data_IF_580687681877
#
_entry.id   IF_580687681877
#
_cell.length_a   1.000
_cell.length_b   1.000
_cell.length_c   1.000
_cell.angle_alpha   90.00
_cell.angle_beta   90.00
_cell.angle_gamma   90.00
#
_symmetry.space_group_name_H-M   'P 1'
#
loop_
_entity.id
_entity.type
_entity.pdbx_description
1 polymer ?
#
# COMPACT_ATOMS: atom_id res chain seq x y z
N UNK A 1 -13.17 -0.23 -9.87
CA UNK A 1 -13.54 0.06 -8.55
C UNK A 1 -14.54 1.32 -9.03
N UNK A 2 -15.65 1.41 -8.65
CA UNK A 2 -16.15 2.81 -8.52
C UNK A 2 -15.90 4.21 -8.27
N UNK A 3 -15.66 5.37 -9.28
CA UNK A 3 -14.93 6.69 -8.62
C UNK A 3 -15.19 7.33 -8.07
N UNK A 4 -14.74 7.80 -7.02
CA UNK A 4 -15.55 8.94 -5.94
C UNK A 4 -14.59 10.13 -6.17
N UNK A 5 -15.17 11.80 -5.82
CA UNK A 5 -14.40 12.84 -5.72
C UNK A 5 -14.23 12.88 -4.13
N UNK A 6 -15.10 12.99 -3.29
CA UNK A 6 -15.83 12.31 -1.84
C UNK A 6 -14.86 11.93 -0.98
N UNK A 7 -14.21 11.53 -0.12
CA UNK A 7 -13.62 11.40 1.25
C UNK A 7 -15.32 11.60 2.24
N UNK A 8 -15.79 10.26 2.46
CA UNK A 8 -16.34 10.00 3.99
C UNK A 8 -16.07 10.02 4.82
N UNK A 9 -16.95 10.37 6.13
CA UNK A 9 -16.55 10.20 7.27
C UNK A 9 -15.92 8.69 7.90
N UNK A 10 -14.86 8.59 8.64
CA UNK A 10 -14.54 7.15 8.87
C UNK A 10 -13.71 6.84 7.94
N UNK A 11 -13.57 6.77 6.70
CA UNK A 11 -12.56 6.34 5.49
C UNK A 11 -11.56 5.44 5.98
N UNK A 12 -11.04 4.92 5.35
CA UNK A 12 -9.74 4.53 5.58
C UNK A 12 -8.98 4.79 4.18
N UNK A 13 -7.78 5.08 4.08
CA UNK A 13 -7.25 5.50 2.68
C UNK A 13 -5.86 4.26 3.12
N UNK A 14 -5.27 3.83 0.80
CA UNK A 14 -4.85 3.26 1.01
C UNK A 14 -3.73 4.24 0.01
N UNK A 15 -2.35 3.95 0.31
CA UNK A 15 -1.25 4.98 -0.63
C UNK A 15 -0.26 4.96 -0.77
N UNK A 16 -0.26 4.22 -2.20
CA UNK A 16 0.52 3.55 -2.64
C UNK A 16 1.66 4.14 -2.92
N UNK A 17 3.19 4.52 -2.65
CA UNK A 17 3.93 5.29 -3.89
C UNK A 17 4.35 6.69 -3.32
N UNK A 18 4.14 7.34 -1.86
CA UNK A 18 3.93 8.40 -1.47
C UNK A 18 4.43 9.36 -2.09
N UNK A 19 5.59 9.01 -2.01
CA UNK A 19 7.07 10.42 -2.49
C UNK A 19 6.65 11.17 -3.78
N UNK A 20 6.04 9.72 -4.95
CA UNK A 20 5.40 10.47 -5.90
C UNK A 20 6.75 10.26 -7.61
N UNK A 21 6.92 11.01 -8.42
CA UNK A 21 7.66 10.64 -9.21
C UNK A 21 8.93 10.77 -8.89
N UNK A 22 10.00 9.32 -9.66
CA UNK A 22 11.34 9.86 -9.72
C UNK A 22 11.49 11.24 -10.23
N UNK A 23 10.41 11.79 -11.22
CA UNK A 23 11.02 12.83 -12.03
C UNK A 23 10.60 14.38 -11.04
N UNK A 24 10.07 13.95 -10.28
CA UNK A 24 9.89 15.44 -9.66
C UNK A 24 11.26 16.06 -8.96
N UNK A 25 11.71 17.14 -8.54
CA UNK A 25 12.86 17.75 -8.43
C UNK A 25 12.74 17.89 -7.06
N UNK A 26 11.39 18.06 -6.11
CA UNK A 26 11.41 17.30 -4.64
C UNK A 26 11.15 16.15 -4.03
N UNK A 27 11.53 15.43 -4.87
CA UNK A 27 11.54 13.86 -4.11
C UNK A 27 11.90 13.41 -2.67
N UNK A 28 13.34 14.20 -2.97
CA UNK A 28 13.59 14.33 -1.85
C UNK A 28 13.35 14.67 -0.56
N UNK A 29 12.60 15.75 -0.58
CA UNK A 29 12.17 16.68 0.74
C UNK A 29 11.40 15.75 1.77
N UNK A 30 9.99 15.44 0.98
CA UNK A 30 8.97 14.58 1.68
C UNK A 30 7.99 13.92 0.67
N UNK A 31 6.90 13.42 1.22
CA UNK A 31 5.72 13.05 0.63
C UNK A 31 5.49 14.06 -0.59
N UNK A 32 4.62 13.43 -1.68
CA UNK A 32 4.48 13.93 -2.69
C UNK A 32 3.15 15.35 -2.63
N UNK A 33 3.38 16.57 -3.61
CA UNK A 33 2.04 17.14 -2.87
C UNK A 33 0.65 16.83 -3.33
N UNK A 34 0.90 15.67 -3.87
CA UNK A 34 -0.62 15.22 -4.11
C UNK A 34 -1.21 14.53 -2.67
N UNK A 35 0.05 13.72 -2.09
CA UNK A 35 -0.27 13.11 -1.19
C UNK A 35 -0.80 14.12 0.31
N UNK A 36 0.27 14.80 0.00
CA UNK A 36 0.02 16.04 1.19
C UNK A 36 -1.09 16.83 1.21
N UNK A 37 -1.51 17.31 0.19
CA UNK A 37 -2.86 18.13 -0.36
C UNK A 37 -4.22 17.17 0.52
N UNK A 38 -3.87 15.67 -0.16
CA UNK A 38 -5.07 14.80 -0.01
C UNK A 38 -5.22 14.70 1.77
N UNK A 39 -4.37 14.52 2.12
CA UNK A 39 -4.14 14.53 3.82
C UNK A 39 -4.98 15.80 4.57
N UNK A 40 -4.24 16.97 3.83
CA UNK A 40 -4.80 18.35 4.55
C UNK A 40 -5.58 18.41 4.24
N UNK A 41 -6.81 18.41 2.71
CA UNK A 41 -8.21 18.47 2.79
C UNK A 41 -8.86 17.30 3.80
N UNK A 42 -8.40 16.10 3.86
CA UNK A 42 -9.07 15.33 4.39
C UNK A 42 -9.20 14.47 5.55
N UNK A 43 -8.59 15.01 6.61
CA UNK A 43 -7.67 14.27 7.48
C UNK A 43 -8.75 13.94 8.68
N UNK A 44 -9.77 14.98 8.84
CA UNK A 44 -10.85 15.10 9.55
C UNK A 44 -11.82 14.02 9.47
N UNK A 45 -12.12 13.31 8.55
CA UNK A 45 -12.65 12.26 7.89
C UNK A 45 -11.93 10.95 7.75
N UNK A 46 -10.90 10.58 7.86
CA UNK A 46 -9.81 9.63 7.73
C UNK A 46 -9.90 9.12 8.87
N UNK A 47 -10.16 8.21 9.24
CA UNK A 47 -9.70 7.29 10.33
C UNK A 47 -8.41 6.24 10.57
N UNK A 48 -8.23 5.78 9.22
CA UNK A 48 -6.94 5.08 9.22
C UNK A 48 -6.33 5.51 7.69
N UNK A 49 -4.85 6.11 7.76
CA UNK A 49 -4.14 5.40 6.52
C UNK A 49 -3.10 4.50 6.51
N UNK A 50 -3.06 3.65 5.23
CA UNK A 50 -1.99 2.46 5.27
C UNK A 50 -1.15 2.77 3.74
N UNK A 51 -0.70 3.22 4.39
CA UNK A 51 0.92 3.51 3.35
C UNK A 51 1.48 2.12 2.59
N UNK A 52 1.15 2.06 1.85
CA UNK A 52 1.72 0.75 0.68
C UNK A 52 3.03 0.84 0.38
N UNK A 53 3.91 1.73 0.70
CA UNK A 53 5.25 1.47 0.70
C UNK A 53 5.79 2.29 -0.13
N UNK A 54 6.90 2.72 0.00
CA UNK A 54 7.39 3.49 -1.07
C UNK A 54 7.33 5.00 -0.38
N UNK A 55 7.64 5.05 0.74
CA UNK A 55 6.28 6.73 1.87
C UNK A 55 7.94 7.96 1.41
N UNK A 56 8.89 7.40 1.25
CA UNK A 56 10.01 8.27 1.18
C UNK A 56 11.11 8.14 0.07
N UNK A 57 11.41 8.83 -0.60
CA UNK A 57 12.05 8.43 -2.02
C UNK A 57 14.21 8.36 -1.02
N UNK A 58 13.95 9.28 0.33
CA UNK A 58 15.37 8.79 0.87
C UNK A 58 14.93 9.25 2.91
N UNK A 59 14.79 7.95 3.26
CA UNK A 59 13.96 8.27 4.70
C UNK A 59 14.79 8.99 5.49
N UNK A 60 14.03 9.87 6.52
CA UNK A 60 15.09 9.84 7.55
C UNK A 60 13.71 10.20 9.01
N UNK A 61 14.68 9.83 10.41
CA UNK A 61 13.81 10.04 11.41
C UNK A 61 12.85 11.05 11.40
N UNK A 62 13.26 12.13 11.00
CA UNK A 62 12.38 13.93 10.74
C UNK A 62 11.47 13.79 10.28
N UNK A 63 11.65 13.05 8.95
CA UNK A 63 10.32 12.60 7.70
C UNK A 63 9.35 11.63 8.71
N UNK A 64 10.08 10.70 8.87
CA UNK A 64 8.77 9.91 9.77
C UNK A 64 7.76 10.70 10.95
N UNK A 65 8.79 11.66 12.00
CA UNK A 65 8.04 12.44 12.52
C UNK A 65 7.20 13.31 11.87
N UNK A 66 7.55 13.75 10.77
CA UNK A 66 6.77 14.65 10.23
C UNK A 66 5.38 14.37 9.25
N UNK A 67 5.81 13.23 9.37
CA UNK A 67 4.42 12.52 8.65
C UNK A 67 3.30 12.30 9.49
N UNK A 68 3.53 12.10 10.84
CA UNK A 68 2.59 11.85 11.97
C UNK A 68 2.07 13.09 12.47
N UNK A 69 2.83 14.57 12.41
CA UNK A 69 2.49 15.28 12.59
C UNK A 69 1.62 16.05 11.67
N UNK A 70 2.06 15.89 10.17
CA UNK A 70 0.66 16.07 9.18
C UNK A 70 -0.49 15.13 9.02
N UNK A 71 -0.30 13.98 9.30
CA UNK A 71 -1.73 13.47 9.52
C UNK A 71 -2.25 13.97 10.55
N UNK A 72 -1.61 14.32 11.66
CA UNK A 72 -2.36 14.14 13.06
C UNK A 72 -2.28 13.04 13.89
N UNK A 73 -2.60 13.05 14.95
CA UNK A 73 -2.85 12.07 16.40
C UNK A 73 -4.62 11.65 16.47
N UNK A 74 -5.31 11.95 15.51
CA UNK A 74 -6.32 11.47 15.69
C UNK A 74 -6.96 10.10 14.32
N UNK A 75 -5.64 10.28 13.78
CA UNK A 75 -6.23 9.09 11.90
C UNK A 75 -4.94 8.39 12.45
N UNK A 76 -5.72 7.36 12.63
CA UNK A 76 -4.32 5.83 13.04
C UNK A 76 -3.40 5.72 11.44
N UNK A 77 -2.11 5.87 11.43
CA UNK A 77 -0.77 5.10 10.55
C UNK A 77 -0.38 3.39 11.08
N UNK A 78 -0.52 3.36 9.33
CA UNK A 78 0.28 1.67 9.14
C UNK A 78 0.92 2.03 7.84
N UNK A 79 2.07 1.30 8.06
CA UNK A 79 3.26 1.37 6.82
C UNK A 79 3.57 0.03 6.14
N UNK A 80 3.45 -1.05 5.26
CA UNK A 80 3.86 -1.39 4.60
C UNK A 80 4.43 -1.59 3.95
N UNK A 81 6.15 -1.62 4.42
CA UNK A 81 7.50 -0.95 3.88
C UNK A 81 7.62 -1.04 2.26
N UNK A 82 8.55 0.06 1.80
CA UNK A 82 8.58 -0.71 -0.06
C UNK A 82 10.56 -0.61 0.04
N UNK A 83 10.57 -0.90 -1.17
CA UNK A 83 12.14 -0.60 -1.29
C UNK A 83 12.64 0.31 -0.48
N UNK A 84 12.45 1.69 -0.72
CA UNK A 84 12.62 2.69 -0.28
C UNK A 84 12.86 3.07 1.12
N UNK A 85 12.45 2.64 1.85
CA UNK A 85 12.07 2.48 3.06
C UNK A 85 12.81 1.84 3.79
N UNK A 86 12.97 0.58 3.57
CA UNK A 86 14.06 -0.55 4.10
C UNK A 86 14.92 -1.15 3.28
N UNK A 87 15.17 -1.02 1.75
CA UNK A 87 16.51 -1.85 0.92
C UNK A 87 18.12 -1.28 1.57
N UNK A 88 18.10 0.00 1.82
CA UNK A 88 19.54 0.61 1.90
C UNK A 88 19.98 0.25 3.49
N UNK A 89 20.95 -0.05 4.06
CA UNK A 89 20.81 -0.30 5.23
C UNK A 89 20.59 0.95 6.66
N UNK A 90 20.92 2.08 5.85
CA UNK A 90 20.62 3.53 6.70
C UNK A 90 19.15 3.91 6.71
N UNK A 91 18.43 3.31 5.56
CA UNK A 91 17.24 3.07 5.25
C UNK A 91 16.30 2.48 6.53
N UNK A 92 16.80 1.26 6.61
CA UNK A 92 16.17 0.17 7.38
C UNK A 92 16.26 0.32 8.94
N UNK A 93 17.10 0.66 8.98
CA UNK A 93 17.68 1.25 10.79
C UNK A 93 16.57 2.64 11.17
N UNK A 94 16.88 3.69 10.67
CA UNK A 94 15.88 4.77 10.34
C UNK A 94 14.41 3.96 10.54
N UNK A 95 13.89 3.26 9.65
CA UNK A 95 12.44 2.54 9.65
C UNK A 95 12.39 1.93 10.79
N UNK A 96 13.22 1.35 11.54
CA UNK A 96 13.15 0.58 12.76
C UNK A 96 12.97 1.20 13.80
N UNK A 97 13.62 2.74 13.90
CA UNK A 97 13.51 3.77 14.77
C UNK A 97 12.65 4.48 14.63
N UNK A 98 11.84 4.22 13.70
CA UNK A 98 10.49 4.78 13.61
C UNK A 98 9.07 4.48 14.42
N UNK A 99 8.12 5.49 14.56
CA UNK A 99 7.32 4.37 15.71
C UNK A 99 6.49 3.39 14.58
N UNK A 100 6.94 3.18 13.03
CA UNK A 100 6.11 2.62 12.07
C UNK A 100 6.73 0.95 12.24
N UNK A 101 8.36 1.31 12.09
CA UNK A 101 8.69 0.59 12.01
C UNK A 101 9.20 -0.59 13.49
N UNK A 102 8.33 -0.40 14.48
CA UNK A 102 8.57 -1.23 15.81
C UNK A 102 7.75 -2.17 15.60
N UNK A 103 6.74 -2.85 14.83
CA UNK A 103 5.93 -3.86 14.71
C UNK A 103 6.69 -4.72 14.24
N UNK A 104 6.51 -6.17 14.53
CA UNK A 104 6.71 -7.30 13.40
C UNK A 104 5.66 -7.75 12.24
N UNK A 105 6.10 -8.00 11.25
CA UNK A 105 5.29 -8.54 10.19
C UNK A 105 5.40 -9.81 9.77
N UNK A 106 4.73 -10.09 9.80
CA UNK A 106 3.16 -9.53 9.27
C UNK A 106 2.27 -9.15 11.33
N UNK A 107 1.59 -8.58 10.60
CA UNK A 107 0.26 -8.05 11.66
C UNK A 107 -0.95 -7.60 11.17
N UNK A 108 -1.63 -7.30 12.09
CA UNK A 108 -3.63 -7.45 11.90
C UNK A 108 -3.83 -6.44 12.05
N UNK A 109 -4.75 -5.76 11.57
CA UNK A 109 -5.44 -4.54 12.26
C UNK A 109 -6.96 -4.50 11.39
N UNK A 110 -7.46 -3.84 11.88
CA UNK A 110 -9.01 -4.16 11.95
C UNK A 110 -9.79 -2.87 11.36
N UNK A 111 -10.32 -2.68 10.39
CA UNK A 111 -11.08 -1.63 9.43
C UNK A 111 -12.65 -2.02 9.58
N UNK A 112 -13.06 -1.06 10.19
CA UNK A 112 -14.66 -1.14 10.75
C UNK A 112 -15.00 -2.50 10.40
N UNK A 113 -13.97 -3.74 11.56
CA UNK A 113 -14.19 -5.27 11.43
C UNK A 113 -13.61 -5.84 10.26
N UNK A 114 -13.33 -5.35 9.43
CA UNK A 114 -12.54 -6.01 8.00
C UNK A 114 -11.05 -6.63 8.63
N UNK A 115 -10.51 -7.73 8.77
CA UNK A 115 -9.19 -7.85 9.18
C UNK A 115 -8.19 -6.94 8.16
N UNK A 116 -7.10 -6.79 8.35
CA UNK A 116 -6.20 -6.20 7.56
C UNK A 116 -4.56 -6.38 7.72
N UNK A 117 -4.15 -7.29 6.76
CA UNK A 117 -2.90 -7.46 7.08
C UNK A 117 -1.88 -7.09 6.60
N UNK A 118 -0.92 -6.57 7.78
CA UNK A 118 0.50 -5.54 7.19
C UNK A 118 1.31 -6.43 6.66
N UNK A 119 1.75 -6.18 5.54
CA UNK A 119 3.20 -7.48 4.86
C UNK A 119 4.21 -6.82 4.68
N UNK A 120 5.64 -7.18 4.69
CA UNK A 120 6.52 -6.57 4.54
C UNK A 120 7.00 -7.48 3.39
N UNK A 121 6.43 -7.08 2.29
CA UNK A 121 7.13 -7.87 0.74
C UNK A 121 8.94 -7.58 0.86
N UNK A 122 9.03 -6.39 1.05
CA UNK A 122 10.79 -6.44 0.65
C UNK A 122 11.44 -7.67 1.07
N UNK A 123 11.64 -7.42 2.50
CA UNK A 123 12.22 -8.77 3.52
C UNK A 123 11.82 -10.20 2.80
N UNK A 124 10.54 -10.27 2.08
CA UNK A 124 10.42 -11.52 2.11
C UNK A 124 10.66 -11.96 -0.11
N UNK A 125 11.44 -10.77 -0.41
CA UNK A 125 11.65 -10.59 -1.52
C UNK A 125 10.55 -10.83 -2.63
N UNK A 126 9.54 -10.26 -2.56
CA UNK A 126 8.23 -9.84 -3.10
C UNK A 126 7.18 -11.30 -2.90
N UNK A 127 7.67 -11.98 -2.19
CA UNK A 127 7.03 -13.72 -2.36
C UNK A 127 6.20 -13.28 -1.07
N UNK A 128 5.14 -13.78 -0.81
CA UNK A 128 4.19 -14.02 0.45
C UNK A 128 4.76 -15.34 1.20
N UNK A 129 4.93 -14.71 2.35
CA UNK A 129 6.28 -16.11 2.96
C UNK A 129 4.93 -17.18 3.73
N UNK A 130 5.30 -18.19 3.76
CA UNK A 130 4.47 -19.21 4.16
C UNK A 130 3.83 -18.79 5.77
N UNK A 131 4.83 -18.29 6.56
CA UNK A 131 3.68 -17.39 7.60
C UNK A 131 2.76 -16.59 7.40
N UNK A 132 3.08 -15.36 6.81
CA UNK A 132 2.15 -14.85 6.11
C UNK A 132 0.92 -15.97 5.29
N UNK A 133 0.98 -16.59 4.65
CA UNK A 133 -0.25 -16.98 4.25
C UNK A 133 -0.91 -18.23 5.20
N UNK A 134 0.06 -18.76 6.21
CA UNK A 134 -0.85 -19.35 7.36
C UNK A 134 -1.54 -18.37 8.42
N UNK A 135 -0.99 -17.34 8.50
CA UNK A 135 -1.48 -15.89 9.21
C UNK A 135 -2.91 -15.92 8.81
N UNK A 136 -2.87 -15.33 6.88
CA UNK A 136 -3.97 -14.73 6.28
C UNK A 136 -5.23 -15.85 6.27
N UNK A 137 -4.63 -17.71 6.33
CA UNK A 137 -5.59 -18.37 6.00
C UNK A 137 -6.60 -18.47 7.70
N UNK A 138 -5.41 -18.28 8.77
CA UNK A 138 -6.54 -18.45 9.91
C UNK A 138 -7.00 -17.49 10.77
N UNK A 139 -6.97 -16.35 9.43
CA UNK A 139 -8.12 -14.97 10.27
C UNK A 139 -9.51 -15.72 10.14
N UNK A 140 -10.53 -15.45 11.60
CA UNK A 140 -11.71 -15.87 11.30
C UNK A 140 -12.78 -14.59 10.92
N UNK A 141 -12.39 -14.85 9.45
CA UNK A 141 -13.09 -13.83 8.60
C UNK A 141 -13.52 -14.61 6.81
N UNK A 142 -14.43 -14.25 6.41
CA UNK A 142 -14.99 -14.20 5.13
C UNK A 142 -14.13 -13.78 3.72
N UNK A 143 -13.53 -11.99 4.67
CA UNK A 143 -12.74 -11.58 3.60
C UNK A 143 -11.45 -10.88 4.52
N UNK A 144 -10.86 -10.68 3.86
CA UNK A 144 -9.24 -10.24 4.50
C UNK A 144 -8.85 -9.30 3.39
N UNK A 145 -8.27 -8.05 3.92
CA UNK A 145 -7.52 -7.51 2.98
C UNK A 145 -5.43 -7.11 3.35
N UNK A 146 -5.07 -7.65 2.67
CA UNK A 146 -4.05 -7.53 2.37
C UNK A 146 -3.17 -6.55 1.72
N UNK A 147 -2.72 -5.61 2.83
CA UNK A 147 -1.58 -4.23 2.12
C UNK A 147 -0.32 -4.63 2.19
N UNK A 148 0.59 -4.35 1.26
CA UNK A 148 1.79 -4.64 1.17
C UNK A 148 2.42 -3.75 -0.18
N UNK A 149 4.26 -3.71 -0.49
CA UNK A 149 4.12 -2.89 -1.06
C UNK A 149 4.33 -3.25 -2.84
N UNK A 150 5.05 -4.25 -2.75
CA UNK A 150 5.33 -5.00 -3.83
C UNK A 150 4.22 -6.59 -4.79
N UNK A 151 3.83 -6.89 -5.89
CA UNK A 151 3.08 -7.32 -6.33
C UNK A 151 3.94 -8.71 -6.13
N UNK A 152 2.88 -10.09 -5.89
CA UNK A 152 2.52 -10.88 -5.42
C UNK A 152 3.21 -12.20 -6.32
N UNK A 153 2.77 -12.01 -7.37
CA UNK A 153 2.36 -12.84 -8.37
C UNK A 153 3.09 -12.41 -10.00
N UNK A 154 3.68 -13.26 -10.59
CA UNK A 154 4.82 -12.73 -11.99
C UNK A 154 4.06 -12.02 -13.14
N UNK A 155 2.92 -12.73 -13.15
CA UNK A 155 2.29 -12.65 -14.50
C UNK A 155 1.44 -10.89 -14.13
N UNK A 156 1.53 -10.13 -13.12
CA UNK A 156 0.79 -9.38 -12.95
C UNK A 156 1.69 -8.21 -12.39
N UNK A 157 3.54 -8.11 -12.35
CA UNK A 157 4.33 -7.92 -12.30
C UNK A 157 4.32 -6.59 -13.07
N UNK A 158 4.07 -6.50 -14.47
CA UNK A 158 4.35 -5.46 -15.07
C UNK A 158 2.79 -4.49 -15.61
N UNK A 159 1.97 -4.70 -14.43
CA UNK A 159 1.10 -3.60 -14.00
C UNK A 159 1.75 -2.37 -13.00
N UNK A 160 2.23 -3.29 -12.25
CA UNK A 160 2.75 -2.31 -10.99
C UNK A 160 4.20 -1.80 -11.11
N UNK A 161 5.34 -2.35 -11.38
CA UNK A 161 6.33 -1.93 -11.69
C UNK A 161 7.25 -1.66 -13.30
N UNK A 162 6.24 -2.00 -14.11
CA UNK A 162 7.06 -2.02 -15.66
C UNK A 162 7.72 -3.33 -15.82
N UNK A 163 8.70 -4.17 -15.36
CA UNK A 163 8.76 -5.23 -16.06
C UNK A 163 10.48 -5.09 -15.21
N UNK A 164 11.25 -3.84 -14.51
CA UNK A 164 12.06 -3.93 -13.56
C UNK A 164 12.65 -5.02 -12.98
N UNK A 165 11.69 -5.77 -12.13
CA UNK A 165 12.13 -6.36 -11.66
C UNK A 165 11.42 -7.82 -11.29
N UNK A 166 12.23 -8.86 -12.25
CA UNK A 166 11.65 -9.91 -12.17
C UNK A 166 12.06 -10.89 -10.73
N UNK A 167 11.42 -11.18 -9.86
CA UNK A 167 11.85 -11.64 -8.75
C UNK A 167 11.77 -13.70 -9.93
N UNK A 168 12.50 -13.96 -10.19
CA UNK A 168 12.66 -15.35 -10.40
C UNK A 168 11.95 -16.37 -9.64
N UNK A 169 11.51 -16.11 -8.51
CA UNK A 169 11.22 -17.60 -7.02
C UNK A 169 9.05 -16.66 -7.35
N UNK A 170 8.67 -15.47 -8.41
CA UNK A 170 7.05 -15.08 -7.71
C UNK A 170 6.39 -16.58 -8.62
N UNK A 171 5.61 -16.80 -8.36
CA UNK A 171 4.76 -17.96 -9.16
C UNK A 171 3.89 -17.26 -9.81
N UNK A 172 3.09 -17.80 -10.59
CA UNK A 172 1.70 -17.55 -11.78
C UNK A 172 0.61 -17.43 -10.54
N UNK A 173 -0.09 -16.45 -11.10
CA UNK A 173 -1.48 -15.85 -10.26
C UNK A 173 -2.00 -17.26 -9.81
N UNK A 174 -1.95 -18.39 -10.99
CA UNK A 174 -2.80 -19.34 -10.96
C UNK A 174 -2.61 -20.61 -9.04
N UNK A 175 -1.01 -20.50 -9.35
CA UNK A 175 -0.04 -21.33 -8.79
C UNK A 175 -0.31 -20.41 -7.08
N UNK A 176 -0.41 -18.91 -6.72
CA UNK A 176 -0.65 -18.70 -5.91
C UNK A 176 -2.00 -18.68 -5.26
N UNK A 177 -2.94 -18.81 -6.40
CA UNK A 177 -4.14 -18.64 -5.03
C UNK A 177 -4.54 -19.49 -4.61
N UNK A 178 -4.22 -20.97 -5.38
CA UNK A 178 -4.25 -22.36 -4.94
C UNK A 178 -3.62 -22.37 -3.25
N UNK A 179 -2.94 -21.36 -2.65
CA UNK A 179 -2.56 -21.87 -1.27
C UNK A 179 -3.46 -21.03 -0.23
N UNK A 180 -4.60 -20.50 -0.96
CA UNK A 180 -4.94 -19.39 0.15
C UNK A 180 -6.79 -20.38 0.21
N UNK A 181 -7.54 -20.13 1.53
CA UNK A 181 -9.08 -20.90 1.68
C UNK A 181 -10.00 -20.36 0.56
N UNK A 182 -10.33 -21.22 -0.34
CA UNK A 182 -11.01 -20.94 -1.11
C UNK A 182 -12.47 -20.33 -0.93
N UNK A 183 -12.68 -20.49 0.11
CA UNK A 183 -14.47 -20.10 1.14
C UNK A 183 -14.12 -18.86 1.85
N UNK A 184 -12.79 -17.95 0.94
CA UNK A 184 -12.55 -16.66 1.13
C UNK A 184 -12.61 -15.56 0.78
N UNK A 185 -12.89 -14.31 0.59
CA UNK A 185 -12.53 -13.16 0.00
C UNK A 185 -11.02 -12.58 0.31
N UNK A 186 -9.94 -12.34 -0.65
CA UNK A 186 -8.55 -12.24 -0.90
C UNK A 186 -8.64 -10.63 -1.58
N UNK A 187 -8.50 -9.26 -0.78
CA UNK A 187 -8.53 -7.99 -1.48
C UNK A 187 -6.73 -7.85 -0.87
N UNK A 188 -6.03 -7.51 -2.07
CA UNK A 188 -4.64 -7.68 -2.14
C UNK A 188 -4.63 -5.82 -2.95
N UNK A 189 -3.93 -5.06 -1.67
CA UNK A 189 -3.03 -4.02 -2.15
C UNK A 189 -2.00 -3.82 -2.74
N UNK A 190 -1.61 -2.79 -3.53
CA UNK A 190 -0.20 -3.08 -3.95
C UNK A 190 0.05 -1.77 -4.13
N UNK A 191 1.15 -1.05 -3.85
CA UNK A 191 1.48 0.08 -3.76
C UNK A 191 2.56 0.51 -4.72
N UNK A 192 3.20 -0.56 -5.66
CA UNK A 192 3.92 -0.30 -6.71
C UNK A 192 3.83 0.41 -8.16
N UNK A 193 2.96 1.13 -7.78
CA UNK A 193 2.88 1.47 -9.48
C UNK A 193 3.16 3.05 -9.62
N UNK A 194 3.81 3.66 -8.84
CA UNK A 194 3.87 4.45 -8.80
C UNK A 194 5.00 5.61 -9.57
N UNK A 195 5.94 5.10 -9.46
CA UNK A 195 7.28 5.30 -10.34
C UNK A 195 7.14 5.50 -11.76
N UNK A 196 6.52 4.54 -12.39
CA UNK A 196 6.48 5.30 -14.05
C UNK A 196 5.00 5.88 -14.87
N UNK A 197 5.59 6.64 -15.38
CA UNK A 197 4.38 7.79 -16.17
C UNK A 197 3.49 6.83 -16.93
N UNK A 198 4.15 5.58 -17.77
CA UNK A 198 3.21 4.92 -18.56
C UNK A 198 2.41 4.15 -17.77
N UNK A 199 2.49 3.65 -16.44
CA UNK A 199 1.25 2.73 -15.91
C UNK A 199 0.33 3.22 -15.01
N UNK A 200 -1.00 2.25 -15.44
CA UNK A 200 -1.93 3.34 -14.71
C UNK A 200 -1.75 3.52 -13.48
N UNK A 201 -2.39 4.21 -12.89
CA UNK A 201 -2.45 5.25 -11.40
C UNK A 201 -3.31 4.10 -10.51
N UNK A 202 -3.73 3.29 -11.11
CA UNK A 202 -5.34 2.47 -10.63
C UNK A 202 -5.41 1.25 -11.15
N UNK A 203 -4.95 0.14 -11.45
CA UNK A 203 -5.63 -1.24 -11.77
C UNK A 203 -6.19 -2.25 -10.85
N UNK A 204 -7.39 -3.10 -11.04
CA UNK A 204 -8.28 -3.67 -10.26
C UNK A 204 -8.40 -5.57 -11.42
N UNK A 205 -8.16 -6.33 -10.99
CA UNK A 205 -8.09 -7.32 -11.26
C UNK A 205 -8.34 -8.32 -10.61
N UNK A 206 -9.40 -9.39 -10.97
CA UNK A 206 -10.14 -10.10 -10.54
C UNK A 206 -9.73 -11.51 -11.01
N UNK A 207 -9.11 -12.81 -9.98
CA UNK A 207 -8.98 -14.03 -10.16
C UNK A 207 -9.51 -14.85 -9.28
N UNK A 208 -10.53 -15.52 -9.61
CA UNK A 208 -11.42 -16.13 -8.77
C UNK A 208 -11.67 -15.92 -7.28
N UNK A 209 -11.63 -15.97 -5.97
CA UNK A 209 -11.84 -15.25 -5.10
C UNK A 209 -10.56 -13.98 -4.53
N UNK A 210 -9.74 -13.68 -5.17
CA UNK A 210 -8.42 -12.93 -5.20
C UNK A 210 -9.03 -11.21 -5.90
N UNK A 211 -8.91 -10.41 -5.36
CA UNK A 211 -8.75 -9.49 -5.96
C UNK A 211 -7.71 -8.33 -5.60
N UNK A 212 -6.85 -7.73 -6.77
CA UNK A 212 -5.59 -7.12 -6.51
C UNK A 212 -6.05 -5.94 -7.48
N UNK A 213 -5.67 -4.79 -6.35
CA UNK A 213 -6.00 -3.28 -6.25
C UNK A 213 -4.00 -2.95 -6.57
N UNK A 214 -3.86 -2.62 -7.64
CA UNK A 214 -2.54 -2.13 -7.73
C UNK A 214 -2.87 -0.21 -7.45
N UNK A 215 -2.23 -0.04 -7.17
CA UNK A 215 -2.06 1.80 -6.91
C UNK A 215 -0.78 2.21 -6.57
N UNK A 216 -0.40 3.66 -7.11
CA UNK A 216 0.68 4.50 -6.44
C UNK A 216 0.75 5.41 -7.31
N UNK A 217 1.05 6.81 -6.83
CA UNK A 217 1.00 8.24 -6.55
C UNK A 217 2.37 8.60 -7.89
N UNK A 218 2.25 9.44 -8.72
CA UNK A 218 2.83 9.77 -9.77
C UNK A 218 3.12 11.14 -9.36
N UNK A 219 2.75 11.68 -8.52
CA UNK A 219 2.66 13.56 -9.07
C UNK A 219 2.15 13.66 -10.40
N UNK A 220 1.00 13.46 -11.07
CA UNK A 220 0.55 13.59 -11.81
C UNK A 220 -0.80 13.69 -12.08
N UNK A 221 -1.62 14.52 -13.16
CA UNK A 221 -2.62 14.87 -13.50
C UNK A 221 -3.57 12.96 -13.41
N UNK A 222 -4.62 12.62 -12.50
CA UNK A 222 -5.08 11.52 -12.93
C UNK A 222 -4.27 10.51 -11.41
N UNK A 223 -3.86 11.17 -10.82
CA UNK A 223 -3.12 10.21 -9.42
C UNK A 223 -4.43 10.06 -8.73
N UNK A 224 -4.60 8.32 -8.21
CA UNK A 224 -5.83 7.87 -7.50
C UNK A 224 -5.09 6.84 -6.16
N UNK A 225 -5.86 7.01 -4.95
CA UNK A 225 -5.86 6.68 -3.93
C UNK A 225 -7.29 5.29 -3.89
N UNK A 226 -6.50 4.50 -3.05
CA UNK A 226 -8.11 3.45 -2.38
C UNK A 226 -8.53 3.99 -1.76
N UNK A 227 -10.15 4.47 -1.12
CA UNK A 227 -10.76 4.19 -0.24
C UNK A 227 -11.70 3.35 0.35
N UNK A 228 -11.25 3.09 1.60
CA UNK A 228 -12.44 1.74 2.12
C UNK A 228 -13.16 2.49 3.44
N UNK A 229 -14.26 1.87 3.14
CA UNK A 229 -15.78 2.58 3.87
C UNK A 229 -16.47 1.82 3.93
N UNK A 230 -16.93 0.95 5.33
CA UNK A 230 -18.66 0.36 5.30
C UNK A 230 -18.59 -1.07 4.47
N UNK A 231 -16.66 -1.90 4.33
CA UNK A 231 -16.89 -2.99 3.47
C UNK A 231 -17.16 -2.74 2.13
N UNK A 232 -16.67 -1.40 1.73
CA UNK A 232 -16.96 -1.04 0.36
C UNK A 232 -15.32 -0.43 -0.09
N UNK A 233 -14.58 -0.80 -1.34
CA UNK A 233 -13.43 -0.44 -1.86
C UNK A 233 -13.86 0.87 -3.21
N UNK A 234 -13.57 2.20 -2.97
CA UNK A 234 -13.27 2.83 -4.07
C UNK A 234 -12.29 3.84 -4.69
N UNK A 235 -12.14 4.15 -5.65
CA UNK A 235 -11.16 5.27 -6.15
C UNK A 235 -11.52 6.47 -6.34
N UNK A 236 -10.17 7.43 -4.94
CA UNK A 236 -10.29 8.40 -5.34
C UNK A 236 -9.09 9.24 -5.83
N UNK A 237 -10.33 9.76 -7.03
CA UNK A 237 -9.44 10.61 -8.14
C UNK A 237 -8.62 11.78 -7.30
N UNK A 238 -7.58 12.00 -7.27
CA UNK A 238 -7.31 13.25 -6.96
C UNK A 238 -7.15 15.05 -7.91
N UNK A 239 -7.86 15.21 -7.88
CA UNK A 239 -7.63 16.87 -8.74
C UNK A 239 -6.76 17.34 -8.28
N UNK A 240 -5.98 17.53 -9.52
CA UNK A 240 -4.76 18.99 -9.83
C UNK A 240 -5.15 19.80 -9.95
#
# INVERSE_FOLDING_TARGET
LPKTSKVESNSHAFIGHAYGSVNDSNIYDFISLNTQNFIGQHSDKLKTIIFTGDVFSVPSIKKWELLRETVGLNTDIYVAPGNHDVVRPDSLDVFKMSEFGQQQYPFIKYLDGTPVIIDDSVISNWEVSNSTIDFVNKVESSEVIIARHNMPVVDLISLANGNSYKSNKLESVEQFVRKFDKDKSFYWIVGDSGAFEELPRMSCLIFENHTFFINGLGQVSGDSLILYNESTFSEFVISS
#
